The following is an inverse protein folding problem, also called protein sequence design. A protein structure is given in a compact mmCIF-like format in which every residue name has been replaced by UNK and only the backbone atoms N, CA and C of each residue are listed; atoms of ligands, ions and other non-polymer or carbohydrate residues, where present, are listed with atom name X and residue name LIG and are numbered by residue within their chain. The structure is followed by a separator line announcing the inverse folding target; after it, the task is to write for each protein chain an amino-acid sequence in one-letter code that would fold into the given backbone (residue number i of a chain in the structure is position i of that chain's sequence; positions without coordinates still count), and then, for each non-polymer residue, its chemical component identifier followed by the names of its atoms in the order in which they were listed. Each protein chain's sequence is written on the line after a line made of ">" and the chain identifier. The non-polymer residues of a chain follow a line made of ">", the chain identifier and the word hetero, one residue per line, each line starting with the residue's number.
data_IF_293078002339
#
_entry.id   IF_293078002339
#
_cell.length_a   1.000
_cell.length_b   1.000
_cell.length_c   1.000
_cell.angle_alpha   90.00
_cell.angle_beta   90.00
_cell.angle_gamma   90.00
#
_symmetry.space_group_name_H-M   'P 1'
#
loop_
_entity.id
_entity.type
_entity.pdbx_description
1 polymer ?
#
# COMPACT_ATOMS: atom_id res chain seq x y z
N UNK A 1 -14.37 -10.89 -8.02
CA UNK A 1 -13.05 -9.82 -8.61
C UNK A 1 -13.09 -9.81 -10.05
N UNK A 2 -12.44 -8.56 -10.44
CA UNK A 2 -13.00 -7.57 -11.90
C UNK A 2 -11.90 -8.43 -12.14
N UNK A 3 -12.01 -8.53 -13.71
CA UNK A 3 -11.15 -8.93 -15.07
C UNK A 3 -10.37 -7.92 -15.10
N UNK A 4 -10.72 -6.75 -15.31
CA UNK A 4 -10.03 -5.01 -15.08
C UNK A 4 -9.02 -4.64 -13.88
N UNK A 5 -9.15 -5.50 -13.33
CA UNK A 5 -8.25 -5.63 -11.50
C UNK A 5 -7.15 -6.71 -12.05
N UNK A 6 -7.28 -7.29 -12.54
CA UNK A 6 -6.50 -8.67 -13.15
C UNK A 6 -5.29 -8.31 -13.83
N UNK A 7 -6.01 -8.06 -15.12
CA UNK A 7 -5.06 -6.90 -16.30
C UNK A 7 -4.25 -5.97 -15.77
N UNK A 8 -5.23 -5.14 -14.92
CA UNK A 8 -4.41 -4.20 -14.51
C UNK A 8 -2.92 -4.55 -13.08
N UNK A 9 -2.88 -5.63 -12.96
CA UNK A 9 -2.79 -6.03 -12.23
C UNK A 9 -1.16 -7.10 -12.61
N UNK A 10 -1.00 -7.18 -14.03
CA UNK A 10 -0.16 -7.88 -15.01
C UNK A 10 0.42 -7.41 -16.26
N UNK A 11 -0.28 -5.83 -16.15
CA UNK A 11 -0.15 -4.87 -17.54
C UNK A 11 0.78 -4.05 -16.74
N UNK A 12 0.53 -3.09 -15.61
CA UNK A 12 1.01 -1.74 -14.83
C UNK A 12 2.89 -2.25 -14.70
N UNK A 13 3.35 -0.82 -15.08
CA UNK A 13 4.84 -0.74 -14.20
C UNK A 13 4.70 -0.71 -12.52
N UNK A 14 6.06 -1.14 -11.67
CA UNK A 14 5.64 -1.23 -10.28
C UNK A 14 5.01 -0.10 -9.30
N UNK A 15 5.23 1.18 -10.03
CA UNK A 15 5.33 2.29 -9.94
C UNK A 15 4.06 2.71 -9.64
N UNK A 16 3.34 2.90 -11.03
CA UNK A 16 2.16 3.02 -10.84
C UNK A 16 1.04 1.67 -10.25
N UNK A 17 1.50 0.30 -10.20
CA UNK A 17 0.87 -0.27 -9.56
C UNK A 17 0.85 -0.07 -7.68
N UNK A 18 2.14 0.18 -7.96
CA UNK A 18 1.80 0.76 -5.93
C UNK A 18 1.09 1.89 -5.62
N UNK A 19 1.22 3.19 -6.69
CA UNK A 19 0.69 4.08 -6.39
C UNK A 19 -0.72 4.01 -6.28
N UNK A 20 -1.55 3.10 -7.43
CA UNK A 20 -2.71 2.77 -7.25
C UNK A 20 -3.27 2.16 -6.20
N UNK A 21 -2.24 1.25 -5.80
CA UNK A 21 -2.81 0.65 -4.67
C UNK A 21 -2.45 1.63 -3.40
N UNK A 22 -1.54 2.55 -3.25
CA UNK A 22 -1.87 3.17 -2.21
C UNK A 22 -3.20 4.31 -2.13
N UNK A 23 -3.45 4.76 -3.26
CA UNK A 23 -4.72 5.77 -3.55
C UNK A 23 -5.66 5.16 -3.21
N UNK A 24 -5.82 3.22 -2.96
CA UNK A 24 -7.32 3.07 -2.72
C UNK A 24 -7.29 3.03 -1.04
N UNK A 25 -6.07 2.08 -0.54
CA UNK A 25 -5.76 2.26 0.92
C UNK A 25 -6.03 3.98 1.56
N UNK A 26 -5.49 4.82 0.89
CA UNK A 26 -5.74 6.10 1.49
C UNK A 26 -7.44 6.49 1.01
N UNK A 27 -8.30 6.10 0.26
CA UNK A 27 -9.81 6.41 0.10
C UNK A 27 -10.20 5.20 1.43
N UNK A 28 -9.59 4.35 1.73
CA UNK A 28 -10.56 3.36 3.02
C UNK A 28 -9.76 4.03 3.96
N UNK A 29 -8.66 4.77 4.22
CA UNK A 29 -7.90 5.44 5.59
C UNK A 29 -9.03 6.39 6.04
N UNK A 30 -9.06 7.48 4.68
CA UNK A 30 -9.92 8.84 5.10
C UNK A 30 -11.22 8.63 5.32
N UNK A 31 -11.64 7.64 5.39
CA UNK A 31 -12.92 7.08 5.90
C UNK A 31 -13.08 6.78 7.43
N UNK A 32 -11.47 6.85 8.10
CA UNK A 32 -11.16 6.24 9.49
C UNK A 32 -10.74 7.19 10.19
N UNK A 33 -10.39 8.74 9.89
CA UNK A 33 -9.55 9.38 10.81
C UNK A 33 -8.16 8.89 11.27
N UNK A 34 -7.62 8.69 9.66
CA UNK A 34 -6.41 8.39 9.45
C UNK A 34 -5.43 8.86 8.66
N UNK A 35 -4.72 9.39 8.51
CA UNK A 35 -3.50 10.31 7.11
C UNK A 35 -2.60 9.10 6.38
N UNK A 36 -2.90 9.20 5.61
CA UNK A 36 -2.00 8.15 4.30
C UNK A 36 -1.55 8.84 3.47
N UNK A 37 -0.31 8.71 3.31
CA UNK A 37 0.57 9.06 2.57
C UNK A 37 1.61 8.17 1.94
N UNK A 38 2.16 8.54 0.28
CA UNK A 38 3.18 7.43 -0.03
C UNK A 38 3.79 8.19 -0.54
N UNK A 39 5.19 7.67 -1.05
CA UNK A 39 5.80 7.91 -2.74
C UNK A 39 7.24 6.57 -3.05
N UNK A 40 7.78 7.29 -3.50
CA UNK A 40 9.16 6.59 -4.25
C UNK A 40 10.02 7.79 -4.33
N UNK A 41 11.42 6.93 -3.18
CA UNK A 41 12.61 7.24 -3.66
C UNK A 41 13.58 6.84 -5.04
N UNK A 42 13.42 8.19 -5.65
CA UNK A 42 14.42 7.59 -7.28
C UNK A 42 15.84 7.11 -6.95
N UNK A 43 16.45 7.76 -5.60
CA UNK A 43 17.84 7.24 -5.73
C UNK A 43 18.24 5.74 -5.20
N UNK A 44 16.86 5.29 -4.28
CA UNK A 44 17.35 3.89 -3.86
C UNK A 44 16.26 2.86 -4.34
N UNK A 45 15.65 3.17 -5.14
CA UNK A 45 13.95 2.38 -5.81
C UNK A 45 13.55 1.84 -4.69
N UNK A 46 13.21 2.56 -3.81
CA UNK A 46 12.09 2.04 -2.60
C UNK A 46 10.93 2.96 -2.98
N UNK A 47 9.77 1.69 -2.00
CA UNK A 47 8.32 2.79 -1.77
C UNK A 47 9.01 2.94 -0.78
N UNK A 48 8.32 4.28 -0.11
CA UNK A 48 7.33 4.21 1.52
C UNK A 48 6.07 4.36 1.14
N UNK A 49 5.32 4.21 2.54
CA UNK A 49 3.89 4.24 3.10
C UNK A 49 4.07 4.59 4.22
N UNK A 50 3.31 5.52 4.70
CA UNK A 50 3.23 6.47 5.98
C UNK A 50 2.00 6.48 5.99
N UNK A 51 1.57 5.87 7.58
CA UNK A 51 0.49 6.03 7.62
C UNK A 51 0.21 6.71 9.69
N UNK A 52 -0.60 7.74 9.48
CA UNK A 52 -0.59 8.13 10.72
C UNK A 52 -2.19 8.72 11.42
N UNK A 53 -2.31 8.24 12.61
CA UNK A 53 -3.69 8.74 13.21
C UNK A 53 -3.29 10.14 13.92
N UNK A 54 -4.65 10.59 13.98
CA UNK A 54 -5.02 12.17 14.80
C UNK A 54 -4.64 11.85 16.31
N UNK A 55 -4.14 10.89 16.15
CA UNK A 55 -3.85 11.02 18.00
C UNK A 55 -1.69 10.64 18.21
N UNK A 56 -1.11 10.74 16.81
CA UNK A 56 -0.04 10.88 17.21
C UNK A 56 0.89 9.92 16.89
N UNK A 57 -0.56 8.60 16.53
CA UNK A 57 0.54 7.64 16.21
C UNK A 57 1.36 7.64 14.78
N UNK A 58 2.58 6.98 14.82
CA UNK A 58 2.64 7.18 12.89
C UNK A 58 3.52 5.62 12.81
N UNK A 59 3.20 5.41 11.45
CA UNK A 59 3.18 4.13 11.10
C UNK A 59 4.26 3.81 9.73
N UNK A 60 5.58 3.38 9.34
CA UNK A 60 6.21 3.52 8.16
C UNK A 60 6.64 2.17 7.87
N UNK A 61 6.30 1.95 6.44
CA UNK A 61 6.24 0.92 5.73
C UNK A 61 7.64 1.49 4.40
N UNK A 62 8.61 0.54 4.18
CA UNK A 62 9.57 0.74 3.25
C UNK A 62 9.71 -0.16 2.22
N UNK A 63 9.67 -0.36 1.02
CA UNK A 63 9.66 -1.54 0.76
C UNK A 63 10.24 -1.60 -0.75
N UNK A 64 11.15 -2.44 -1.04
CA UNK A 64 12.14 -2.37 -2.30
C UNK A 64 10.67 -2.23 -3.62
N UNK A 65 11.66 -2.37 -4.70
CA UNK A 65 11.09 -2.25 -6.02
C UNK A 65 10.59 -3.95 -6.55
N UNK A 66 11.48 -4.37 -6.19
CA UNK A 66 11.58 -5.77 -6.33
C UNK A 66 10.45 -6.80 -5.87
N UNK A 67 9.98 -6.26 -4.01
CA UNK A 67 9.58 -6.65 -3.45
C UNK A 67 8.05 -6.13 -3.88
N UNK A 68 7.84 -5.14 -4.30
CA UNK A 68 6.20 -4.87 -5.17
C UNK A 68 6.19 -5.20 -6.36
N UNK A 69 6.96 -5.85 -7.03
CA UNK A 69 7.20 -6.64 -8.42
C UNK A 69 6.71 -8.10 -7.99
N UNK A 70 7.44 -8.61 -6.74
CA UNK A 70 6.89 -9.80 -6.48
C UNK A 70 5.74 -10.00 -5.98
N UNK A 71 5.37 -8.96 -5.33
CA UNK A 71 3.85 -8.92 -4.68
C UNK A 71 3.00 -8.69 -5.59
N UNK A 72 3.07 -8.07 -6.94
CA UNK A 72 2.43 -7.75 -7.72
C UNK A 72 2.29 -9.04 -8.68
N UNK A 73 3.17 -9.84 -8.78
CA UNK A 73 2.87 -11.55 -9.24
C UNK A 73 2.07 -12.33 -8.64
N UNK A 74 2.10 -11.78 -7.21
CA UNK A 74 1.34 -12.71 -6.75
C UNK A 74 -0.03 -13.10 -6.91
N UNK A 75 -0.53 -11.27 -7.17
CA UNK A 75 -2.32 -11.61 -7.57
C UNK A 75 -2.58 -9.96 -7.82
N UNK A 76 -4.09 -9.62 -8.03
CA UNK A 76 -4.11 -8.87 -7.50
C UNK A 76 -4.49 -8.50 -6.28
N UNK A 77 -4.30 -7.58 -5.51
CA UNK A 77 -4.42 -7.01 -3.95
C UNK A 77 -3.42 -7.88 -3.07
N UNK A 78 -2.51 -8.58 -3.87
CA UNK A 78 -1.17 -9.08 -2.76
C UNK A 78 -0.82 -8.05 -1.76
N UNK A 79 -0.23 -7.05 -2.75
CA UNK A 79 0.77 -5.57 -2.23
C UNK A 79 -0.20 -5.07 -1.36
N UNK A 80 -2.01 -4.49 -1.51
CA UNK A 80 -2.53 -4.53 -0.28
C UNK A 80 -2.52 -5.03 0.82
N UNK A 81 -2.84 -6.40 0.59
CA UNK A 81 -2.99 -7.00 1.71
C UNK A 81 -1.55 -7.39 2.43
N UNK A 82 -0.45 -7.39 2.01
CA UNK A 82 0.55 -7.13 2.96
C UNK A 82 1.31 -5.70 3.98
N UNK A 83 0.18 -4.62 2.73
CA UNK A 83 0.80 -3.14 3.24
C UNK A 83 0.39 -3.25 4.76
N UNK A 84 -1.20 -3.95 4.49
CA UNK A 84 -2.52 -4.00 5.59
C UNK A 84 -1.54 -4.51 6.51
N UNK A 85 -0.63 -6.00 6.52
CA UNK A 85 -0.58 -6.96 7.23
C UNK A 85 0.50 -6.37 8.24
N UNK A 86 1.19 -5.57 7.05
CA UNK A 86 2.50 -4.67 8.08
C UNK A 86 2.50 -3.88 8.76
N UNK A 87 1.35 -2.98 8.06
CA UNK A 87 0.77 -2.09 8.83
C UNK A 87 0.23 -2.24 11.10
N UNK A 88 -0.44 -3.24 10.60
CA UNK A 88 -1.01 -4.21 11.66
C UNK A 88 -0.03 -4.74 12.59
N UNK A 89 1.01 -5.23 12.32
CA UNK A 89 2.16 -5.41 12.95
C UNK A 89 2.33 -4.44 13.83
N UNK A 90 2.99 -2.89 13.44
CA UNK A 90 3.38 -2.18 14.02
C UNK A 90 1.65 -1.59 15.20
N UNK A 91 1.14 -2.06 15.34
CA UNK A 91 -0.45 -1.78 16.42
C UNK A 91 -1.46 -0.67 15.08
N UNK A 92 -1.52 -0.98 13.59
CA UNK A 92 -2.16 -0.32 13.24
C UNK A 92 -3.44 -0.85 13.34
N UNK A 93 -4.73 -0.30 13.47
CA UNK A 93 -6.00 -1.11 13.61
C UNK A 93 -6.41 -1.22 11.87
N UNK A 94 -5.41 -2.40 11.38
CA UNK A 94 -6.45 -2.39 9.54
C UNK A 94 -7.46 -3.11 9.58
N UNK A 95 -8.07 -3.91 10.34
CA UNK A 95 -8.86 -4.27 10.41
C UNK A 95 -10.42 -3.48 10.54
N UNK A 96 -10.19 -1.94 11.37
CA UNK A 96 -10.97 -1.39 10.86
C UNK A 96 -11.38 0.05 9.76
N UNK A 97 -10.27 -0.54 8.98
CA UNK A 97 -10.43 0.09 7.73
C UNK A 97 -10.64 -0.30 6.87
N UNK A 98 -9.95 -1.37 6.52
CA UNK A 98 -10.34 -2.59 5.32
C UNK A 98 -11.50 -2.99 4.75
#
# INVERSE_FOLDING_TARGET
>A
MSYASALFCHHADPETYFQSTVARMKRKAAGCHYVFDAGTSFLHNRFYVYASSLRGAEFRITLSQDQSKALQKKGPGSLEHFLWSELEKQGFPASKVQ
#
